data_IF_592150179111
#
_entry.id   IF_592150179111
#
_cell.length_a   1.000
_cell.length_b   1.000
_cell.length_c   1.000
_cell.angle_alpha   90.00
_cell.angle_beta   90.00
_cell.angle_gamma   90.00
#
_symmetry.space_group_name_H-M   'P 1'
#
loop_
_entity.id
_entity.type
_entity.pdbx_description
1 polymer ?
#
# COMPACT_ATOMS: atom_id res chain seq x y z
N UNK A 1 11.96 68.07 29.75
CA UNK A 1 12.98 66.93 28.97
C UNK A 1 12.60 65.58 29.57
N UNK A 2 11.81 64.81 30.17
CA UNK A 2 11.63 63.50 30.53
C UNK A 2 10.79 63.40 29.55
N UNK A 3 9.52 64.03 29.12
CA UNK A 3 8.62 63.45 28.50
C UNK A 3 9.29 63.27 26.87
N UNK A 4 10.33 63.74 26.46
CA UNK A 4 10.75 63.30 24.96
C UNK A 4 12.07 62.18 25.14
N UNK A 5 12.33 61.79 26.10
CA UNK A 5 13.05 60.93 26.35
C UNK A 5 12.13 59.21 26.27
N UNK A 6 10.57 59.12 26.94
CA UNK A 6 9.97 58.34 27.25
C UNK A 6 9.49 58.10 25.32
N UNK A 7 9.29 59.58 24.94
CA UNK A 7 8.53 59.24 23.04
C UNK A 7 9.69 58.60 22.28
N UNK A 8 10.96 58.66 22.65
CA UNK A 8 12.04 57.94 21.55
C UNK A 8 12.26 56.66 22.00
N UNK A 9 11.81 56.60 23.19
CA UNK A 9 11.68 55.13 23.47
C UNK A 9 10.58 54.52 23.72
N UNK A 10 9.46 54.57 23.53
CA UNK A 10 8.50 54.34 22.59
C UNK A 10 8.42 53.69 20.89
N UNK A 11 9.02 54.70 20.27
CA UNK A 11 9.46 54.43 19.46
C UNK A 11 10.27 53.19 18.84
N UNK A 12 11.36 53.57 19.53
CA UNK A 12 12.73 52.81 19.58
C UNK A 12 11.75 51.00 19.86
N UNK A 13 10.99 51.06 21.16
CA UNK A 13 10.29 49.98 20.82
C UNK A 13 9.42 49.42 19.93
N UNK A 14 8.82 50.29 19.59
CA UNK A 14 8.17 49.91 18.11
C UNK A 14 8.69 49.32 16.88
N UNK A 15 9.66 50.14 16.71
CA UNK A 15 10.63 49.50 15.51
C UNK A 15 11.20 48.37 15.99
N UNK A 16 11.55 47.98 16.92
CA UNK A 16 12.51 47.01 17.48
C UNK A 16 11.12 45.32 17.31
N UNK A 17 10.14 45.91 17.75
CA UNK A 17 8.73 44.87 17.31
C UNK A 17 8.30 44.61 16.15
N UNK A 18 8.21 45.97 15.19
CA UNK A 18 7.57 45.92 14.08
C UNK A 18 9.40 44.82 13.08
N UNK A 19 10.16 45.54 13.36
CA UNK A 19 11.54 44.34 13.26
C UNK A 19 11.35 43.38 13.41
N UNK A 20 10.99 42.92 14.57
CA UNK A 20 10.86 41.42 15.26
C UNK A 20 9.83 41.03 14.50
N UNK A 21 8.87 41.13 13.92
CA UNK A 21 7.75 40.78 13.20
C UNK A 21 8.06 40.77 11.72
N UNK A 22 8.27 41.88 11.12
CA UNK A 22 9.20 41.85 9.86
C UNK A 22 9.70 40.61 9.40
N UNK A 23 11.26 40.24 10.31
CA UNK A 23 11.95 38.89 10.05
C UNK A 23 11.04 37.40 10.67
N UNK A 24 9.38 37.53 10.68
CA UNK A 24 9.41 36.51 11.11
C UNK A 24 8.80 36.03 9.44
N UNK A 25 9.44 34.90 8.93
CA UNK A 25 9.65 34.27 7.91
C UNK A 25 8.64 34.58 6.86
N UNK A 26 9.23 34.88 5.67
CA UNK A 26 8.63 34.75 4.58
C UNK A 26 8.57 33.26 4.26
N UNK A 27 7.73 32.54 4.69
CA UNK A 27 7.63 31.53 3.89
C UNK A 27 8.27 31.10 2.83
N UNK A 28 9.24 30.18 2.19
CA UNK A 28 9.97 30.59 1.16
C UNK A 28 8.92 29.83 0.12
N UNK A 29 8.50 30.46 -0.75
CA UNK A 29 7.52 29.83 -2.32
C UNK A 29 8.08 28.59 -3.04
N UNK A 30 7.64 27.29 -3.58
CA UNK A 30 7.98 26.73 -4.17
C UNK A 30 8.58 27.52 -5.65
N UNK A 31 9.97 27.05 -6.04
CA UNK A 31 10.14 27.80 -6.91
C UNK A 31 10.81 26.98 -8.51
N UNK A 32 10.61 26.82 -9.90
CA UNK A 32 11.09 25.98 -10.52
C UNK A 32 12.64 26.22 -10.64
N UNK A 33 13.61 25.13 -10.35
CA UNK A 33 15.19 25.23 -10.87
C UNK A 33 15.72 25.61 -12.31
N UNK A 34 16.67 25.58 -12.95
CA UNK A 34 16.69 25.76 -14.16
C UNK A 34 17.07 24.75 -14.40
N UNK A 35 16.73 23.31 -14.25
CA UNK A 35 16.69 21.67 -14.66
C UNK A 35 14.71 21.55 -14.73
N UNK A 36 13.75 22.66 -14.66
CA UNK A 36 12.65 22.33 -14.27
C UNK A 36 11.89 21.98 -13.19
N UNK A 37 12.75 21.10 -11.91
CA UNK A 37 12.67 20.70 -10.78
C UNK A 37 12.37 21.57 -9.87
N UNK A 38 10.96 21.67 -8.77
CA UNK A 38 10.68 22.47 -7.71
C UNK A 38 11.63 22.16 -6.83
N UNK A 39 12.20 23.53 -6.08
CA UNK A 39 13.20 23.65 -5.02
C UNK A 39 12.10 24.91 -3.69
N UNK A 40 12.89 24.95 -3.12
CA UNK A 40 12.40 25.70 -1.95
C UNK A 40 13.45 25.58 -0.86
N UNK A 41 13.66 26.62 0.12
CA UNK A 41 15.01 27.00 1.06
C UNK A 41 13.30 26.88 1.91
N UNK A 42 13.85 25.48 3.49
CA UNK A 42 13.31 25.45 4.52
C UNK A 42 13.71 25.41 5.88
N UNK A 43 14.01 26.04 6.54
CA UNK A 43 15.26 26.44 7.69
C UNK A 43 16.55 25.71 7.60
N UNK A 44 16.76 26.95 6.34
CA UNK A 44 18.24 26.98 5.77
C UNK A 44 18.80 25.46 4.82
N UNK A 45 17.68 24.33 5.12
CA UNK A 45 17.65 23.41 4.28
C UNK A 45 17.00 23.39 2.82
N UNK A 46 18.07 23.02 1.91
CA UNK A 46 17.81 23.35 0.47
C UNK A 46 16.89 21.67 -0.17
N UNK A 47 15.08 22.34 -0.26
CA UNK A 47 14.61 21.10 -0.79
C UNK A 47 14.48 20.95 -2.03
N UNK A 48 14.63 19.83 -2.55
CA UNK A 48 14.45 19.48 -4.37
C UNK A 48 13.23 18.29 -4.85
N UNK A 49 12.23 19.02 -5.13
CA UNK A 49 11.67 17.46 -6.00
C UNK A 49 11.68 17.33 -7.45
N UNK A 50 11.22 15.93 -7.65
CA UNK A 50 12.19 15.67 -8.80
C UNK A 50 11.39 14.10 -9.38
N UNK A 51 11.43 13.71 -10.50
CA UNK A 51 10.77 13.13 -10.88
C UNK A 51 11.54 11.55 -11.33
N UNK A 52 11.63 10.45 -10.56
CA UNK A 52 12.67 9.49 -10.51
C UNK A 52 11.70 7.93 -10.21
N UNK A 53 12.02 7.33 -10.51
CA UNK A 53 11.59 5.51 -10.21
C UNK A 53 10.26 4.82 -10.45
N UNK A 54 9.67 6.49 -11.74
CA UNK A 54 8.32 6.10 -11.98
C UNK A 54 7.53 6.82 -10.74
N UNK A 55 7.89 7.79 -10.15
CA UNK A 55 7.12 8.42 -8.85
C UNK A 55 7.88 10.46 -8.84
N UNK A 56 7.76 10.35 -8.16
CA UNK A 56 8.20 11.84 -7.36
C UNK A 56 8.91 12.28 -6.42
N UNK A 57 10.36 12.20 -6.31
CA UNK A 57 11.04 12.28 -5.16
C UNK A 57 11.14 13.23 -4.49
N UNK A 58 11.79 13.67 -3.48
CA UNK A 58 12.28 14.51 -3.05
C UNK A 58 13.60 14.57 -2.49
N UNK A 59 14.93 15.35 -2.52
CA UNK A 59 15.59 15.69 -1.36
C UNK A 59 15.94 16.86 -0.50
N UNK A 60 16.83 16.43 0.67
CA UNK A 60 16.58 17.76 1.21
C UNK A 60 18.50 17.88 1.59
N UNK A 61 18.95 18.61 1.37
CA UNK A 61 20.46 19.20 1.61
C UNK A 61 20.38 19.90 2.81
N UNK A 62 20.81 19.55 3.87
CA UNK A 62 20.88 19.70 4.90
C UNK A 62 22.48 21.22 4.68
N UNK A 63 22.25 22.07 5.52
CA UNK A 63 22.80 23.39 5.70
C UNK A 63 24.16 23.00 7.29
N UNK A 64 24.81 21.78 6.80
CA UNK A 64 25.91 21.23 7.60
C UNK A 64 26.97 21.29 6.74
N UNK A 65 28.56 21.54 7.32
CA UNK A 65 29.61 20.97 6.72
C UNK A 65 29.13 19.35 7.07
N UNK A 66 30.03 18.22 5.78
CA UNK A 66 29.69 17.03 5.80
C UNK A 66 28.38 16.43 6.10
N UNK A 67 27.04 17.34 5.76
CA UNK A 67 25.82 16.49 5.61
C UNK A 67 25.66 15.66 4.12
N UNK A 68 25.33 14.82 3.61
CA UNK A 68 24.93 14.19 2.66
C UNK A 68 23.71 13.91 2.69
N UNK A 69 23.07 14.65 1.04
CA UNK A 69 21.93 15.08 1.13
C UNK A 69 20.96 13.95 1.52
N UNK A 70 19.53 13.73 2.30
CA UNK A 70 18.90 12.66 1.94
C UNK A 70 18.09 12.32 1.02
N UNK A 71 17.83 11.30 0.32
CA UNK A 71 16.48 11.35 -0.88
C UNK A 71 15.59 10.26 -0.44
N UNK A 72 13.92 10.51 -0.50
CA UNK A 72 13.46 9.97 -0.21
C UNK A 72 13.23 9.03 -1.11
N UNK A 73 12.01 7.92 -0.86
CA UNK A 73 11.27 6.90 -1.62
C UNK A 73 10.21 7.26 -2.57
N UNK A 74 9.83 6.99 -3.86
CA UNK A 74 9.31 7.54 -4.45
C UNK A 74 7.39 7.78 -3.66
N UNK A 75 7.07 9.02 -4.62
CA UNK A 75 5.56 9.10 -3.96
C UNK A 75 5.03 9.10 -5.46
N UNK A 76 3.50 9.43 -5.54
CA UNK A 76 2.81 9.40 -6.65
C UNK A 76 2.08 10.51 -7.15
N UNK A 77 2.24 11.45 -6.53
CA UNK A 77 2.21 12.95 -7.14
C UNK A 77 3.17 13.78 -6.66
N UNK A 78 3.71 15.23 -7.72
CA UNK A 78 4.56 15.79 -7.19
C UNK A 78 4.11 16.61 -6.15
N UNK A 79 3.17 17.20 -5.73
CA UNK A 79 2.48 17.82 -4.48
C UNK A 79 2.26 16.59 -3.36
N UNK A 80 2.42 15.61 -3.39
CA UNK A 80 2.75 14.41 -2.36
C UNK A 80 3.96 14.94 -1.91
N UNK A 81 5.02 14.60 -3.04
CA UNK A 81 6.69 14.82 -2.33
C UNK A 81 6.93 16.55 -2.34
N UNK A 82 6.39 17.38 -2.33
CA UNK A 82 6.57 18.82 -1.63
C UNK A 82 5.87 18.96 -0.47
N UNK A 83 4.92 18.32 -0.08
CA UNK A 83 4.65 18.45 1.72
C UNK A 83 5.27 17.52 1.81
N UNK A 84 5.51 16.13 1.65
CA UNK A 84 6.52 15.43 2.73
C UNK A 84 7.77 16.09 2.82
N UNK A 85 8.66 16.84 1.76
CA UNK A 85 9.45 17.21 2.16
C UNK A 85 9.82 18.16 2.69
N UNK A 86 8.40 19.45 3.01
CA UNK A 86 8.66 20.36 4.05
C UNK A 86 8.35 19.68 5.26
N UNK A 87 7.23 18.58 5.42
CA UNK A 87 7.53 17.99 6.83
C UNK A 87 8.21 17.61 7.18
N UNK A 88 9.54 16.81 6.98
CA UNK A 88 10.55 16.36 7.19
C UNK A 88 11.98 17.14 7.46
N UNK A 89 11.80 18.83 6.38
CA UNK A 89 12.85 19.73 6.62
C UNK A 89 12.38 19.70 8.47
N UNK A 90 11.10 19.99 8.72
CA UNK A 90 10.73 20.53 10.08
C UNK A 90 10.44 19.73 10.94
N UNK A 91 11.19 18.38 10.86
CA UNK A 91 11.59 17.24 11.52
C UNK A 91 9.78 16.65 11.68
N UNK A 92 8.69 17.13 11.23
CA UNK A 92 7.74 16.64 11.14
C UNK A 92 7.92 14.97 10.88
N UNK A 93 6.27 14.58 11.43
CA UNK A 93 6.25 12.97 10.79
C UNK A 93 5.11 13.59 9.61
N UNK A 94 5.43 12.65 8.57
CA UNK A 94 4.89 13.29 6.98
C UNK A 94 3.60 12.08 7.01
N UNK A 95 2.40 13.27 6.90
CA UNK A 95 1.34 12.72 6.66
C UNK A 95 0.92 11.61 5.30
N UNK A 96 1.93 12.25 4.30
CA UNK A 96 2.10 11.48 3.23
C UNK A 96 2.62 10.39 2.61
N UNK A 97 2.07 9.41 2.18
CA UNK A 97 2.41 8.02 2.15
C UNK A 97 3.37 7.95 0.85
N UNK A 98 4.14 7.18 0.83
CA UNK A 98 5.27 6.74 -0.23
C UNK A 98 4.14 5.50 -1.41
N UNK A 99 4.19 5.60 -2.31
CA UNK A 99 3.98 4.65 -3.35
C UNK A 99 4.33 3.43 -3.49
N UNK A 100 5.29 3.40 -2.16
CA UNK A 100 5.47 1.34 -1.59
C UNK A 100 5.09 1.52 -0.60
N UNK A 101 4.64 2.04 0.11
CA UNK A 101 3.80 2.20 1.46
C UNK A 101 2.25 2.01 0.81
N UNK A 102 1.85 2.78 0.22
CA UNK A 102 0.43 2.43 -0.57
C UNK A 102 0.50 1.18 -1.43
N UNK A 103 0.65 0.96 -2.04
CA UNK A 103 1.17 -0.50 -2.82
C UNK A 103 0.98 -1.51 -1.56
N UNK A 104 1.57 -1.82 -0.58
CA UNK A 104 2.10 -2.48 1.11
C UNK A 104 0.47 -2.61 1.13
N UNK A 105 -0.10 -1.27 1.62
CA UNK A 105 -1.45 -1.11 2.22
C UNK A 105 -2.61 -1.72 1.55
N UNK A 106 -2.37 -1.74 -0.04
CA UNK A 106 -3.67 -2.09 -0.50
C UNK A 106 -3.15 -4.05 -0.84
N UNK A 107 -2.20 -4.45 -0.61
CA UNK A 107 -1.55 -5.77 -0.84
C UNK A 107 -2.38 -6.22 0.48
N UNK A 108 -2.25 -5.73 1.68
CA UNK A 108 -2.53 -6.24 2.62
C UNK A 108 -4.07 -6.05 2.95
N UNK A 109 -4.60 -4.73 2.49
CA UNK A 109 -6.00 -4.96 2.33
C UNK A 109 -6.47 -5.97 1.55
N UNK A 110 -6.04 -6.16 0.12
CA UNK A 110 -6.80 -7.48 -0.42
C UNK A 110 -6.55 -8.55 0.49
N UNK A 111 -5.30 -8.92 0.76
CA UNK A 111 -4.89 -10.12 2.00
C UNK A 111 -6.32 -10.49 2.99
N UNK A 112 -6.41 -9.00 3.39
CA UNK A 112 -7.67 -9.46 4.78
C UNK A 112 -8.49 -9.45 3.95
N UNK A 113 -9.35 -8.69 2.57
CA UNK A 113 -10.35 -9.36 2.07
C UNK A 113 -10.57 -10.50 1.36
N UNK A 114 -9.26 -11.27 0.82
CA UNK A 114 -9.44 -12.30 0.65
C UNK A 114 -9.67 -13.76 1.90
N UNK A 115 -8.93 -13.41 2.96
CA UNK A 115 -9.36 -13.98 4.38
C UNK A 115 -11.16 -13.72 4.66
N UNK A 116 -11.22 -12.28 4.69
CA UNK A 116 -12.75 -12.26 5.03
C UNK A 116 -13.83 -12.93 4.31
N UNK A 117 -13.50 -13.38 3.09
CA UNK A 117 -14.49 -13.79 2.59
C UNK A 117 -13.89 -15.39 1.93
N UNK A 118 -13.35 -15.81 2.41
CA UNK A 118 -12.64 -17.06 2.74
C UNK A 118 -13.57 -18.66 2.21
N UNK A 119 -14.27 -18.63 3.51
CA UNK A 119 -15.77 -19.34 3.74
C UNK A 119 -16.93 -19.21 2.97
N UNK A 120 -17.40 -18.13 2.54
CA UNK A 120 -18.21 -17.74 1.21
C UNK A 120 -17.63 -18.55 -0.05
N UNK A 121 -16.41 -18.15 -0.19
CA UNK A 121 -15.77 -18.48 -1.44
C UNK A 121 -15.31 -19.82 -1.75
N UNK A 122 -15.59 -20.51 -0.51
CA UNK A 122 -14.94 -22.03 -0.63
C UNK A 122 -16.40 -22.70 -0.65
N UNK A 123 -17.43 -22.11 0.02
CA UNK A 123 -19.05 -22.83 0.03
C UNK A 123 -19.67 -23.07 -0.90
N UNK A 124 -19.25 -21.96 -1.67
CA UNK A 124 -19.93 -21.03 -3.31
C UNK A 124 -19.43 -22.27 -4.19
N UNK A 125 -17.98 -22.21 -4.01
CA UNK A 125 -17.49 -23.90 -4.92
C UNK A 125 -17.46 -24.44 -4.73
N UNK A 126 -17.69 -25.70 -3.56
CA UNK A 126 -17.67 -26.78 -3.13
C UNK A 126 -19.07 -26.93 -4.10
N UNK A 127 -20.06 -26.20 -3.55
CA UNK A 127 -21.28 -26.74 -3.93
C UNK A 127 -21.54 -26.22 -5.31
N UNK A 128 -20.92 -25.49 -5.69
CA UNK A 128 -20.98 -25.40 -7.71
C UNK A 128 -20.04 -26.89 -8.44
N UNK A 129 -19.09 -27.73 -7.78
CA UNK A 129 -18.34 -28.88 -8.22
C UNK A 129 -19.20 -29.57 -7.53
N UNK A 130 -20.30 -29.87 -6.50
CA UNK A 130 -20.89 -30.59 -5.87
C UNK A 130 -22.56 -30.70 -6.84
N UNK A 131 -22.77 -29.63 -7.18
CA UNK A 131 -23.94 -29.51 -8.79
C UNK A 131 -23.45 -30.13 -9.67
N UNK A 132 -21.86 -30.20 -10.06
CA UNK A 132 -21.85 -30.53 -11.31
C UNK A 132 -21.92 -32.23 -11.22
N UNK A 133 -21.59 -33.01 -9.55
CA UNK A 133 -21.52 -34.18 -9.47
C UNK A 133 -23.03 -34.76 -9.42
N UNK A 134 -24.01 -33.82 -9.49
CA UNK A 134 -25.59 -34.00 -8.79
C UNK A 134 -25.97 -34.37 -10.46
N UNK A 135 -25.24 -33.72 -11.70
CA UNK A 135 -26.11 -33.51 -12.52
C UNK A 135 -25.04 -34.68 -13.56
N UNK A 136 -23.87 -35.48 -12.66
CA UNK A 136 -23.06 -35.71 -13.40
C UNK A 136 -22.50 -35.07 -14.99
N UNK A 137 -22.55 -33.83 -14.78
CA UNK A 137 -22.35 -32.88 -16.07
C UNK A 137 -21.07 -32.31 -16.28
N UNK A 138 -20.16 -32.86 -16.49
CA UNK A 138 -18.32 -32.25 -16.25
C UNK A 138 -17.76 -32.17 -17.41
N UNK A 139 -18.59 -30.74 -18.29
CA UNK A 139 -17.68 -29.90 -19.19
C UNK A 139 -16.47 -29.33 -19.15
N UNK A 140 -14.99 -29.54 -20.03
CA UNK A 140 -13.79 -29.35 -19.65
C UNK A 140 -13.97 -27.80 -19.76
N UNK A 141 -14.99 -26.90 -20.47
CA UNK A 141 -14.94 -25.68 -20.76
C UNK A 141 -14.98 -24.64 -19.31
N UNK A 142 -15.87 -25.66 -18.41
CA UNK A 142 -16.18 -25.30 -17.07
C UNK A 142 -15.37 -25.80 -15.73
N UNK A 143 -14.90 -26.65 -15.33
CA UNK A 143 -13.76 -27.38 -15.24
C UNK A 143 -12.10 -26.68 -15.31
N UNK A 144 -11.64 -25.94 -16.29
CA UNK A 144 -10.62 -25.36 -15.98
C UNK A 144 -10.64 -24.14 -15.65
N UNK A 145 -11.76 -23.35 -15.81
CA UNK A 145 -12.00 -21.99 -15.25
C UNK A 145 -12.32 -22.18 -13.79
N UNK A 146 -13.16 -23.21 -13.30
CA UNK A 146 -12.94 -23.14 -11.91
C UNK A 146 -11.86 -24.01 -11.34
N UNK A 147 -10.71 -24.47 -12.01
CA UNK A 147 -9.62 -25.34 -11.09
C UNK A 147 -8.92 -23.53 -11.23
N UNK A 148 -8.84 -23.05 -12.37
CA UNK A 148 -7.94 -21.96 -12.47
C UNK A 148 -8.65 -20.45 -11.27
N UNK A 149 -9.69 -20.62 -11.23
CA UNK A 149 -10.40 -19.72 -9.81
C UNK A 149 -10.09 -19.89 -8.53
N UNK A 150 -10.20 -21.57 -8.11
CA UNK A 150 -9.91 -22.53 -6.79
C UNK A 150 -8.09 -21.50 -6.75
N UNK A 151 -7.35 -22.21 -7.70
CA UNK A 151 -5.43 -22.02 -7.07
C UNK A 151 -5.48 -21.13 -7.29
N UNK A 152 -6.00 -19.79 -8.19
CA UNK A 152 -5.62 -18.25 -7.69
C UNK A 152 -6.21 -17.72 -6.19
N UNK A 153 -7.44 -18.62 -5.53
CA UNK A 153 -8.13 -17.47 -4.81
C UNK A 153 -7.10 -18.25 -3.54
N UNK A 154 -6.94 -20.05 -3.70
CA UNK A 154 -6.01 -20.44 -2.70
C UNK A 154 -4.41 -19.75 -2.50
N UNK A 155 -3.96 -19.21 -3.83
CA UNK A 155 -2.36 -18.68 -3.38
C UNK A 155 -2.83 -17.66 -2.54
N UNK A 156 -3.76 -16.33 -2.83
CA UNK A 156 -3.95 -15.44 -2.50
C UNK A 156 -4.48 -16.06 -0.68
N UNK A 157 -4.68 -16.59 -0.42
CA UNK A 157 -4.96 -17.17 0.85
C UNK A 157 -3.89 -17.45 1.66
N UNK A 158 -2.88 -17.80 1.14
CA UNK A 158 -1.65 -18.38 1.42
C UNK A 158 -0.89 -17.14 1.85
N UNK A 159 -0.90 -16.11 0.67
CA UNK A 159 -0.10 -14.91 1.20
C UNK A 159 -0.98 -14.23 2.03
N UNK A 160 -2.43 -13.96 1.98
CA UNK A 160 -3.11 -13.64 3.40
C UNK A 160 -2.64 -13.88 5.09
N UNK A 161 -1.84 -15.37 4.51
CA UNK A 161 -1.58 -15.74 6.29
C UNK A 161 -0.86 -15.07 6.58
N UNK A 162 0.52 -14.66 5.84
CA UNK A 162 1.32 -13.79 6.12
C UNK A 162 1.45 -12.58 6.58
N UNK A 163 0.54 -11.81 5.94
CA UNK A 163 -0.07 -10.44 6.43
C UNK A 163 -0.84 -11.05 7.79
N UNK A 164 -2.07 -11.61 7.80
CA UNK A 164 -2.22 -12.00 9.22
C UNK A 164 -1.39 -12.22 9.95
N UNK A 165 -0.85 -12.52 10.10
CA UNK A 165 0.23 -13.46 11.30
C UNK A 165 1.35 -11.89 11.65
N UNK A 166 1.76 -11.63 10.71
CA UNK A 166 2.39 -10.04 10.98
C UNK A 166 1.43 -9.07 11.75
N UNK A 167 0.23 -9.59 11.57
CA UNK A 167 -0.76 -8.20 12.73
C UNK A 167 -1.08 -8.78 13.43
N UNK A 168 -0.48 -9.89 13.88
CA UNK A 168 -1.25 -10.92 15.24
C UNK A 168 -2.23 -11.27 15.50
N UNK A 169 -2.84 -11.50 13.98
CA UNK A 169 -4.21 -12.47 14.12
C UNK A 169 -4.24 -13.77 13.76
N UNK A 170 -3.27 -14.77 14.67
CA UNK A 170 -3.16 -15.94 14.35
C UNK A 170 -4.04 -17.07 14.30
N UNK A 171 -5.05 -16.72 14.86
CA UNK A 171 -6.64 -17.57 15.05
C UNK A 171 -7.42 -17.50 13.30
N UNK A 172 -7.16 -15.97 13.01
CA UNK A 172 -7.55 -15.78 11.17
C UNK A 172 -6.44 -16.44 10.24
N UNK A 173 -5.37 -16.53 10.62
CA UNK A 173 -4.21 -16.91 9.70
C UNK A 173 -4.50 -18.51 9.25
N UNK A 174 -5.50 -18.82 10.82
CA UNK A 174 -5.02 -20.39 10.61
C UNK A 174 -6.30 -21.00 9.78
N UNK A 175 -7.49 -19.87 10.63
CA UNK A 175 -8.45 -20.38 9.45
C UNK A 175 -8.65 -20.04 8.48
N UNK A 176 -7.33 -19.39 7.71
CA UNK A 176 -7.51 -19.03 6.23
C UNK A 176 -6.52 -19.81 5.65
N UNK A 177 -5.47 -20.74 6.82
CA UNK A 177 -4.81 -21.70 6.23
C UNK A 177 -5.51 -23.02 5.99
N UNK A 178 -6.92 -23.53 6.38
CA UNK A 178 -7.10 -24.47 6.43
C UNK A 178 -8.36 -24.75 6.06
N UNK A 179 -8.97 -23.35 5.48
CA UNK A 179 -9.79 -23.25 4.33
C UNK A 179 -8.53 -23.25 3.30
N UNK A 180 -7.66 -22.44 3.06
CA UNK A 180 -6.27 -23.27 1.75
C UNK A 180 -6.44 -24.42 1.37
N UNK A 181 -6.31 -25.56 2.57
CA UNK A 181 -6.29 -26.65 2.32
C UNK A 181 -7.10 -27.37 2.14
N UNK A 182 -8.37 -26.94 1.69
CA UNK A 182 -9.47 -27.43 1.77
C UNK A 182 -9.55 -26.95 -0.03
N UNK A 183 -9.88 -26.16 -0.01
CA UNK A 183 -9.28 -25.47 -1.85
C UNK A 183 -8.05 -26.30 -2.53
N UNK A 184 -6.94 -26.54 -1.76
CA UNK A 184 -6.37 -27.55 -2.12
C UNK A 184 -6.91 -28.66 -2.59
N UNK A 185 -7.49 -29.12 -1.67
CA UNK A 185 -8.54 -30.85 -2.34
C UNK A 185 -9.47 -30.66 -3.10
N UNK A 186 -9.78 -29.41 -2.93
CA UNK A 186 -11.00 -29.63 -4.49
C UNK A 186 -10.36 -29.32 -5.53
N UNK A 187 -9.18 -28.28 -5.55
CA UNK A 187 -8.32 -27.74 -7.02
C UNK A 187 -7.84 -29.29 -7.65
N UNK A 188 -7.17 -30.60 -6.80
CA UNK A 188 -7.04 -31.83 -6.63
C UNK A 188 -8.30 -32.17 -7.61
N UNK A 189 -9.36 -32.36 -6.80
CA UNK A 189 -10.33 -33.05 -7.63
C UNK A 189 -10.89 -32.69 -8.51
N UNK A 190 -11.12 -31.12 -9.23
CA UNK A 190 -11.36 -30.69 -9.90
C UNK A 190 -9.93 -30.85 -11.04
N UNK A 191 -8.86 -31.28 -11.14
CA UNK A 191 -7.48 -32.00 -11.76
C UNK A 191 -8.10 -33.11 -12.21
N UNK A 192 -8.66 -34.08 -11.15
CA UNK A 192 -8.61 -35.57 -11.37
C UNK A 192 -10.19 -35.93 -12.11
N UNK A 193 -11.06 -35.42 -12.12
CA UNK A 193 -12.22 -34.67 -13.13
C UNK A 193 -11.69 -34.48 -14.87
N UNK A 194 -10.89 -33.37 -14.63
CA UNK A 194 -10.56 -32.97 -15.91
C UNK A 194 -9.59 -34.29 -16.77
N UNK A 195 -8.58 -34.74 -16.10
CA UNK A 195 -8.24 -35.93 -16.80
C UNK A 195 -8.95 -37.30 -17.11
N UNK A 196 -9.89 -37.20 -15.83
CA UNK A 196 -10.80 -38.22 -16.51
C UNK A 196 -11.66 -38.23 -17.72
N UNK A 197 -12.04 -36.81 -18.02
CA UNK A 197 -12.60 -36.46 -18.98
C UNK A 197 -12.35 -36.45 -20.36
N UNK A 198 -11.18 -35.84 -20.39
CA UNK A 198 -9.60 -36.48 -21.64
C UNK A 198 -9.94 -37.78 -21.43
N UNK A 199 -9.43 -38.42 -20.55
CA UNK A 199 -9.31 -39.67 -20.60
C UNK A 199 -10.11 -40.49 -21.53
N UNK A 200 -11.46 -39.97 -21.44
CA UNK A 200 -12.53 -40.54 -22.44
C UNK A 200 -12.89 -41.97 -21.35
N UNK A 201 -12.95 -42.19 -20.22
CA UNK A 201 -12.54 -43.08 -19.63
C UNK A 201 -14.37 -43.97 -19.33
N UNK A 202 -14.34 -45.06 -19.80
CA UNK A 202 -16.00 -45.80 -19.26
C UNK A 202 -15.92 -46.05 -17.53
N UNK A 203 -14.80 -46.14 -16.91
CA UNK A 203 -15.13 -45.67 -15.58
C UNK A 203 -16.09 -44.89 -14.99
N UNK A 204 -16.17 -44.85 -14.21
CA UNK A 204 -17.46 -44.00 -13.29
C UNK A 204 -16.40 -42.62 -12.86
N UNK A 205 -16.57 -41.22 -12.80
CA UNK A 205 -16.42 -39.95 -12.16
C UNK A 205 -15.13 -40.49 -10.82
N UNK A 206 -14.18 -39.58 -10.67
CA UNK A 206 -13.74 -39.58 -9.23
C UNK A 206 -14.52 -38.90 -8.39
N UNK A 207 -14.96 -39.80 -6.99
CA UNK A 207 -15.96 -39.33 -6.28
C UNK A 207 -15.71 -38.41 -5.81
N UNK A 208 -17.22 -37.24 -4.79
CA UNK A 208 -16.35 -36.01 -4.09
C UNK A 208 -15.81 -36.26 -3.25
N UNK A 209 -14.47 -35.60 -2.68
CA UNK A 209 -13.96 -35.59 -1.54
C UNK A 209 -14.90 -35.05 -0.37
N UNK A 210 -14.36 -35.92 0.98
CA UNK A 210 -14.84 -35.31 2.48
C UNK A 210 -14.29 -34.56 2.91
N UNK A 211 -14.29 -32.66 2.21
CA UNK A 211 -13.76 -31.75 2.65
C UNK A 211 -14.37 -31.40 4.14
N UNK A 212 -13.20 -31.38 4.89
CA UNK A 212 -13.65 -30.85 6.63
C UNK A 212 -14.33 -29.78 7.22
#
# INVERSE_FOLDING_TARGET
>A
MWTILFVILAIIVVILIWGAFANAAKEAEWHPSSKGNQTKIENDNRLTVFESDGGWKFSCAMNRPDSEAYFSDPFETQQEAMRASVDFANDRNTSERTKREKSREKHDQMAFEAAKNAQSFFEATNSEVAEMHSQNKFLLKDLRPLRKKIGRYRSRLIDATVVLKSEYLDDEADEALDIASDLKELENHTIDLIKWKEAKSDNPPPNMPEIS
#
